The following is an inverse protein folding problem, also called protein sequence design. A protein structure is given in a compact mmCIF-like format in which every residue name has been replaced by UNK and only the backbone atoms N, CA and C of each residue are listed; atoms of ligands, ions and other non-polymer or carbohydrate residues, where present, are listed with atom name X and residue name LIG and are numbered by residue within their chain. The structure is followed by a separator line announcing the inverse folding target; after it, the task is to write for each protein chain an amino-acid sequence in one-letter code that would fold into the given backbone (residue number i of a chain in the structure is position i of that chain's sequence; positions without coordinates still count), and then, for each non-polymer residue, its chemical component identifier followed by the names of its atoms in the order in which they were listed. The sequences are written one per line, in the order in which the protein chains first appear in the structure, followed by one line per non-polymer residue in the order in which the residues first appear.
data_IF_054467992237
#
_entry.id   IF_054467992237
#
_cell.length_a   1.000
_cell.length_b   1.000
_cell.length_c   1.000
_cell.angle_alpha   90.00
_cell.angle_beta   90.00
_cell.angle_gamma   90.00
#
_symmetry.space_group_name_H-M   'P 1'
#
loop_
_entity.id
_entity.type
_entity.pdbx_description
1 polymer ?
#
# COMPACT_ATOMS: atom_id res chain seq x y z
N UNK A 1 14.00 -3.52 26.20
CA UNK A 1 13.23 -4.13 25.38
C UNK A 1 12.27 -3.93 24.64
N UNK A 2 11.80 -2.72 24.53
CA UNK A 2 11.24 -1.74 23.07
C UNK A 2 12.03 -1.85 21.66
N UNK A 3 13.28 -1.94 21.65
CA UNK A 3 13.99 -2.14 20.64
C UNK A 3 13.64 -3.00 19.60
N UNK A 4 13.10 -3.86 19.86
CA UNK A 4 12.46 -5.19 18.97
C UNK A 4 10.85 -4.99 18.75
N UNK A 5 10.16 -4.43 19.88
CA UNK A 5 8.71 -4.15 19.33
C UNK A 5 8.44 -3.71 18.15
N UNK A 6 9.02 -2.74 17.62
CA UNK A 6 8.81 -1.84 16.31
C UNK A 6 8.63 -2.73 15.21
N UNK A 7 9.84 -3.64 15.19
CA UNK A 7 9.90 -4.74 14.07
C UNK A 7 9.16 -5.87 14.41
N UNK A 8 8.82 -6.20 15.86
CA UNK A 8 7.65 -7.55 15.83
C UNK A 8 6.24 -7.06 15.11
N UNK A 9 5.91 -5.68 15.70
CA UNK A 9 4.37 -5.26 15.03
C UNK A 9 4.62 -5.15 13.95
N UNK A 10 5.38 -4.39 13.24
CA UNK A 10 5.21 -4.83 11.72
C UNK A 10 5.00 -5.83 10.85
N UNK A 11 6.24 -7.24 11.58
CA UNK A 11 6.45 -8.38 11.19
C UNK A 11 4.75 -8.92 11.26
N UNK A 12 4.08 -9.13 12.28
CA UNK A 12 3.06 -9.82 13.12
C UNK A 12 2.21 -8.69 11.71
N UNK A 13 1.72 -7.92 11.76
CA UNK A 13 0.81 -7.03 11.02
C UNK A 13 0.76 -7.71 9.83
N UNK A 14 2.14 -7.66 8.81
CA UNK A 14 2.34 -8.22 7.43
C UNK A 14 2.39 -9.73 7.53
N UNK A 15 2.69 -10.39 8.59
CA UNK A 15 2.10 -11.99 8.62
C UNK A 15 0.37 -12.12 8.63
N UNK A 16 -0.43 -11.14 9.32
CA UNK A 16 -1.41 -11.42 8.68
C UNK A 16 -2.43 -10.86 7.36
N UNK A 17 -1.94 -9.89 7.59
CA UNK A 17 -2.08 -9.18 5.72
C UNK A 17 -1.29 -10.47 4.41
N UNK A 18 -0.23 -11.15 4.96
CA UNK A 18 -0.21 -12.42 4.06
C UNK A 18 -0.58 -13.75 4.09
N UNK A 19 -1.12 -13.87 5.62
CA UNK A 19 -1.99 -15.07 5.60
C UNK A 19 -3.69 -14.98 5.08
N UNK A 20 -4.00 -13.58 5.06
CA UNK A 20 -5.88 -13.24 4.51
C UNK A 20 -5.33 -12.93 3.18
N UNK A 21 -4.17 -12.33 2.34
CA UNK A 21 -4.08 -12.54 1.12
C UNK A 21 -3.97 -14.28 0.53
N UNK A 22 -3.32 -15.22 1.17
CA UNK A 22 -3.21 -16.25 0.99
C UNK A 22 -4.51 -17.04 1.11
N UNK A 23 -5.27 -16.56 1.98
CA UNK A 23 -6.77 -17.44 2.03
C UNK A 23 -7.70 -16.98 1.34
N UNK A 24 -7.64 -15.47 0.85
CA UNK A 24 -8.29 -15.09 -0.36
C UNK A 24 -7.98 -15.33 -1.70
N UNK A 25 -6.33 -15.74 -1.71
CA UNK A 25 -5.98 -16.48 -2.90
C UNK A 25 -6.73 -18.23 -3.26
N UNK A 26 -6.90 -18.60 -2.12
CA UNK A 26 -7.16 -20.00 -2.02
C UNK A 26 -9.23 -20.30 -2.35
N UNK A 27 -9.58 -18.68 -1.93
CA UNK A 27 -10.70 -18.81 -2.75
C UNK A 27 -11.08 -18.37 -3.78
N UNK A 28 -10.05 -18.20 -5.10
CA UNK A 28 -10.02 -17.99 -6.03
C UNK A 28 -10.12 -16.53 -6.25
N UNK A 29 -10.18 -15.67 -5.62
CA UNK A 29 -10.59 -14.09 -5.86
C UNK A 29 -9.11 -13.35 -6.13
N UNK A 30 -8.08 -13.63 -5.23
CA UNK A 30 -7.05 -12.86 -5.94
C UNK A 30 -6.88 -12.95 -7.51
N UNK A 31 -6.94 -14.55 -7.69
CA UNK A 31 -6.56 -14.82 -9.21
C UNK A 31 -7.81 -13.89 -10.35
N UNK A 32 -8.66 -13.98 -9.59
CA UNK A 32 -9.77 -13.13 -10.70
C UNK A 32 -9.22 -11.85 -10.41
N UNK A 33 -9.03 -11.09 -9.56
CA UNK A 33 -8.83 -9.60 -10.06
C UNK A 33 -7.23 -9.36 -10.21
N UNK A 34 -6.06 -10.44 -10.45
CA UNK A 34 -5.55 -10.35 -11.04
C UNK A 34 -5.37 -10.54 -12.60
N UNK A 35 -5.92 -11.76 -13.11
CA UNK A 35 -5.77 -12.44 -14.55
C UNK A 35 -7.24 -11.35 -15.50
N UNK A 36 -8.05 -11.34 -14.97
CA UNK A 36 -9.23 -10.44 -15.32
C UNK A 36 -9.37 -8.97 -15.43
N UNK A 37 -7.96 -8.37 -14.55
CA UNK A 37 -7.50 -6.72 -14.79
C UNK A 37 -6.63 -7.00 -16.06
N UNK A 38 -7.79 -5.92 -17.04
CA UNK A 38 -7.23 -5.60 -18.43
C UNK A 38 -6.53 -3.99 -18.15
N UNK A 39 -6.80 -3.07 -17.29
CA UNK A 39 -5.62 -1.98 -17.15
C UNK A 39 -4.71 -2.43 -16.52
N UNK A 40 -3.83 -3.56 -15.83
CA UNK A 40 -2.95 -4.04 -15.47
C UNK A 40 -2.22 -2.97 -14.04
N UNK A 41 -3.51 -2.32 -13.76
CA UNK A 41 -2.92 -1.37 -12.39
C UNK A 41 -2.93 -1.84 -11.17
N UNK A 42 -3.68 -3.36 -11.50
CA UNK A 42 -3.76 -3.99 -10.11
C UNK A 42 -2.24 -4.52 -9.59
N UNK A 43 -1.61 -4.48 -10.74
CA UNK A 43 0.12 -5.33 -10.54
C UNK A 43 0.78 -3.83 -10.36
N UNK A 44 0.60 -3.04 -10.65
CA UNK A 44 0.92 -1.68 -10.90
C UNK A 44 0.64 -1.09 -8.57
N UNK A 45 -0.30 -1.17 -8.55
CA UNK A 45 -0.82 -0.92 -6.86
C UNK A 45 0.31 -1.79 -6.13
N UNK A 46 -0.10 -3.47 -6.51
CA UNK A 46 0.82 -4.72 -5.97
C UNK A 46 2.64 -3.68 -5.23
N UNK A 47 2.77 -4.11 -7.02
CA UNK A 47 4.01 -3.46 -6.58
C UNK A 47 4.81 -2.39 -6.31
N UNK A 48 4.48 -1.00 -6.34
CA UNK A 48 4.25 -0.23 -5.13
C UNK A 48 4.27 -0.10 -3.89
N UNK A 49 3.25 -1.07 -3.68
CA UNK A 49 3.03 -1.52 -2.34
C UNK A 49 4.63 -2.27 -1.73
N UNK A 50 4.90 -3.25 -2.49
CA UNK A 50 5.70 -4.22 -2.74
C UNK A 50 7.25 -2.87 -2.16
N UNK A 51 7.76 -2.06 -2.73
CA UNK A 51 8.64 -0.93 -2.71
C UNK A 51 8.45 -0.10 -1.78
N UNK A 52 7.21 -0.14 -1.17
CA UNK A 52 6.87 0.53 0.05
C UNK A 52 7.05 -0.06 1.29
N UNK A 53 6.40 -1.51 1.40
CA UNK A 53 6.98 -2.61 2.41
C UNK A 53 8.91 -2.43 2.82
N UNK A 54 9.46 -3.05 1.68
CA UNK A 54 10.95 -2.67 1.20
C UNK A 54 11.47 -1.63 2.37
N UNK A 55 10.97 -0.46 1.37
CA UNK A 55 11.36 0.82 2.02
C UNK A 55 11.13 1.37 3.21
N UNK A 56 9.87 0.61 4.04
CA UNK A 56 9.84 0.28 5.29
C UNK A 56 10.08 0.05 6.45
N UNK A 57 10.30 -1.47 5.85
CA UNK A 57 11.39 -2.45 6.76
C UNK A 57 12.64 -2.05 6.69
N UNK A 58 13.64 -1.14 5.45
CA UNK A 58 14.71 -0.85 5.81
C UNK A 58 14.92 0.21 6.89
N UNK A 59 14.04 0.97 6.67
CA UNK A 59 14.14 2.08 7.79
C UNK A 59 14.03 1.71 9.44
N UNK A 60 13.00 0.51 9.23
CA UNK A 60 12.63 0.01 10.97
C UNK A 60 14.02 -0.35 11.39
N UNK A 61 14.58 -1.29 10.48
CA UNK A 61 15.85 -1.62 11.04
C UNK A 61 17.17 -0.29 11.42
N UNK A 62 16.58 0.39 10.62
CA UNK A 62 18.09 1.68 10.72
C UNK A 62 17.26 2.37 12.28
N UNK A 63 15.61 2.37 12.20
CA UNK A 63 15.73 3.09 13.94
C UNK A 63 15.54 2.15 15.01
N UNK A 64 15.59 1.29 14.71
CA UNK A 64 16.24 0.02 16.00
C UNK A 64 17.30 0.31 15.84
N UNK A 65 18.47 0.16 15.16
CA UNK A 65 19.29 0.52 16.06
C UNK A 65 20.28 1.75 16.34
N UNK A 66 19.44 3.20 15.90
CA UNK A 66 19.71 4.21 16.71
C UNK A 66 18.87 3.71 18.02
N UNK A 67 18.34 3.62 18.04
CA UNK A 67 17.47 3.09 19.64
C UNK A 67 18.39 2.02 20.35
N UNK A 68 18.99 1.16 19.24
CA UNK A 68 19.56 0.12 20.53
C UNK A 68 21.42 1.58 20.73
N UNK A 69 21.06 1.84 20.29
CA UNK A 69 23.24 2.92 20.42
C UNK A 69 22.56 4.03 21.46
N UNK A 70 21.39 4.52 21.12
CA UNK A 70 21.21 5.36 22.24
C UNK A 70 20.53 5.20 23.42
N UNK A 71 20.03 3.96 23.82
CA UNK A 71 20.47 3.43 25.32
C UNK A 71 22.06 2.99 25.95
N UNK A 72 22.85 2.59 25.01
CA UNK A 72 24.10 2.52 25.06
C UNK A 72 24.86 3.51 25.35
N UNK A 73 24.68 4.82 24.87
CA UNK A 73 25.73 5.87 24.67
C UNK A 73 24.49 6.96 24.93
N UNK A 74 24.34 7.30 26.15
CA UNK A 74 23.06 8.57 26.85
C UNK A 74 23.85 9.87 25.48
N UNK A 75 24.70 10.30 24.78
CA UNK A 75 25.24 11.43 24.06
C UNK A 75 25.17 11.00 22.43
N UNK A 76 23.90 11.30 21.92
CA UNK A 76 24.08 11.37 20.14
C UNK A 76 22.91 12.28 19.67
N UNK A 77 23.54 13.54 19.89
CA UNK A 77 22.86 14.32 18.95
C UNK A 77 21.91 13.96 17.92
N UNK A 78 20.81 13.33 18.00
CA UNK A 78 19.95 13.47 16.46
C UNK A 78 19.38 14.30 15.74
N UNK A 79 19.54 14.73 14.94
CA UNK A 79 18.84 14.98 13.96
C UNK A 79 16.73 14.58 13.50
N UNK A 80 16.12 15.21 14.18
CA UNK A 80 15.38 14.82 14.32
C UNK A 80 13.96 15.05 12.79
N UNK A 81 14.80 16.31 12.14
CA UNK A 81 14.22 16.66 11.65
C UNK A 81 14.44 16.01 10.17
N UNK A 82 15.95 15.67 10.18
CA UNK A 82 16.09 14.36 9.11
C UNK A 82 15.69 13.07 9.01
N UNK A 83 14.95 12.71 10.38
CA UNK A 83 14.64 11.83 10.26
C UNK A 83 13.32 11.36 9.48
N UNK A 84 12.16 12.67 10.04
CA UNK A 84 10.98 12.47 9.36
C UNK A 84 11.30 12.92 7.83
N UNK A 85 11.92 13.85 7.51
CA UNK A 85 12.44 14.35 5.95
C UNK A 85 12.46 13.37 5.08
N UNK A 86 13.57 12.25 5.55
CA UNK A 86 13.63 10.73 5.20
C UNK A 86 12.68 9.70 5.26
N UNK A 87 11.31 10.56 5.75
CA UNK A 87 10.46 9.09 5.46
C UNK A 87 9.18 9.57 5.09
N UNK A 88 9.10 11.14 4.53
CA UNK A 88 8.01 11.84 3.35
C UNK A 88 8.10 10.44 1.84
N UNK A 89 9.35 10.72 1.56
CA UNK A 89 8.88 9.50 0.54
C UNK A 89 7.82 8.91 0.63
N UNK A 90 7.70 7.70 1.87
CA UNK A 90 6.38 6.46 1.84
C UNK A 90 5.35 7.13 1.55
N UNK A 91 5.09 8.70 2.20
CA UNK A 91 3.51 9.21 1.95
C UNK A 91 3.84 9.15 0.37
N UNK A 92 4.62 9.59 -0.34
CA UNK A 92 4.40 10.21 -2.15
C UNK A 92 3.90 8.24 -2.72
N UNK A 93 4.31 7.23 -2.01
CA UNK A 93 4.11 5.93 -2.46
C UNK A 93 2.74 5.43 -1.90
N UNK A 94 1.91 6.05 -0.93
CA UNK A 94 0.52 6.18 -0.74
C UNK A 94 0.16 7.03 -1.68
N UNK A 95 0.53 7.79 -1.55
CA UNK A 95 -0.39 8.26 -3.12
C UNK A 95 -0.30 8.18 -4.53
N UNK A 96 0.31 7.59 -4.56
CA UNK A 96 1.25 6.64 -5.94
C UNK A 96 0.18 5.40 -6.45
N UNK A 97 0.12 5.05 -5.17
CA UNK A 97 -0.74 3.42 -5.21
C UNK A 97 -2.77 3.65 -5.21
N UNK A 98 -2.59 4.97 -4.47
CA UNK A 98 -4.60 5.67 -4.47
C UNK A 98 -4.26 6.10 -6.21
N UNK A 99 -3.47 6.53 -6.87
CA UNK A 99 -3.33 7.13 -8.50
C UNK A 99 -3.61 6.00 -9.25
N UNK A 100 -2.88 4.98 -8.78
CA UNK A 100 -3.19 3.12 -9.59
C UNK A 100 -4.44 2.84 -9.39
N UNK A 101 -4.70 3.03 -8.48
CA UNK A 101 -6.63 2.30 -8.65
C UNK A 101 -7.28 3.59 -9.42
N UNK A 102 -7.14 5.11 -9.20
CA UNK A 102 -7.81 5.79 -9.86
C UNK A 102 -7.72 5.43 -11.20
N UNK A 103 -6.38 5.71 -11.46
CA UNK A 103 -6.23 5.00 -13.35
C UNK A 103 -6.93 3.59 -13.69
N UNK A 104 -6.71 2.99 -12.81
CA UNK A 104 -7.50 1.59 -13.23
C UNK A 104 -9.33 2.05 -13.74
N UNK A 105 -9.68 2.70 -12.60
CA UNK A 105 -11.20 2.99 -12.49
C UNK A 105 -11.56 3.73 -13.68
N UNK A 106 -10.59 4.42 -14.05
CA UNK A 106 -11.08 5.47 -15.40
C UNK A 106 -10.79 4.66 -16.55
N UNK A 107 -10.07 3.46 -17.21
CA UNK A 107 -9.40 3.26 -17.92
C UNK A 107 -10.69 1.98 -18.14
N UNK A 108 -11.12 1.22 -16.99
CA UNK A 108 -12.19 0.30 -17.06
C UNK A 108 -13.34 0.91 -17.66
N UNK A 109 -13.67 2.26 -16.90
CA UNK A 109 -14.86 2.97 -17.78
C UNK A 109 -14.75 3.38 -18.74
N UNK A 110 -13.43 4.10 -18.84
CA UNK A 110 -13.56 4.40 -20.72
C UNK A 110 -13.48 2.67 -22.08
N UNK A 111 -13.31 1.81 -21.34
CA UNK A 111 -13.44 0.22 -21.93
C UNK A 111 -14.70 -0.07 -21.96
N UNK A 112 -15.39 0.43 -21.00
CA UNK A 112 -17.18 0.18 -20.94
C UNK A 112 -17.89 1.50 -21.78
N UNK A 113 -17.35 2.63 -21.82
CA UNK A 113 -18.07 3.74 -22.73
C UNK A 113 -17.74 3.03 -24.36
N UNK A 114 -16.77 3.01 -24.43
CA UNK A 114 -16.21 2.51 -25.58
C UNK A 114 -16.63 0.81 -26.02
N UNK A 115 -17.01 -0.16 -25.19
CA UNK A 115 -17.68 -0.82 -25.38
C UNK A 115 -19.13 -0.54 -26.15
N UNK A 116 -20.14 0.24 -25.94
CA UNK A 116 -21.11 1.32 -25.79
C UNK A 116 -21.96 0.99 -27.34
N UNK A 117 -22.48 0.64 -28.12
CA UNK A 117 -22.90 0.52 -29.26
C UNK A 117 -24.68 0.76 -29.05
N UNK A 118 -24.94 2.07 -29.41
CA UNK A 118 -26.32 2.19 -29.68
C UNK A 118 -27.23 1.16 -30.46
N UNK A 119 -26.35 0.83 -31.95
CA UNK A 119 -27.42 0.67 -33.13
C UNK A 119 -26.94 -1.01 -32.20
N UNK A 120 -26.68 -1.55 -31.48
CA UNK A 120 -26.53 -3.15 -30.84
C UNK A 120 -27.72 -3.31 -30.13
N UNK A 121 -28.32 -2.10 -29.75
CA UNK A 121 -29.51 -3.06 -28.99
C UNK A 121 -30.92 -3.09 -29.61
N UNK A 122 -31.02 -3.20 -31.19
CA UNK A 122 -31.96 -3.89 -32.10
C UNK A 122 -31.56 -4.98 -32.59
N UNK A 123 -30.53 -5.64 -32.15
CA UNK A 123 -30.08 -7.19 -32.35
C UNK A 123 -30.12 -7.95 -31.00
N UNK A 124 -30.51 -8.81 -30.51
CA UNK A 124 -30.58 -9.84 -29.33
C UNK A 124 -29.28 -10.29 -28.85
N UNK A 125 -28.10 -10.82 -30.21
CA UNK A 125 -26.65 -11.35 -30.44
C UNK A 125 -26.21 -10.39 -29.92
N UNK A 126 -25.98 -8.98 -30.50
CA UNK A 126 -25.20 -7.75 -30.46
C UNK A 126 -25.39 -7.63 -29.26
N UNK A 127 -26.30 -6.88 -28.95
CA UNK A 127 -27.05 -6.76 -26.93
C UNK A 127 -26.53 -7.01 -25.82
N UNK A 128 -26.30 -8.79 -26.39
CA UNK A 128 -25.36 -10.18 -25.56
C UNK A 128 -24.24 -9.55 -25.42
N UNK A 129 -23.30 -9.52 -26.42
CA UNK A 129 -22.02 -8.78 -26.42
C UNK A 129 -21.89 -7.81 -26.09
N UNK A 130 -22.34 -6.51 -26.66
CA UNK A 130 -22.31 -4.91 -25.68
C UNK A 130 -22.37 -5.31 -23.93
N UNK A 131 -22.94 -6.26 -23.64
CA UNK A 131 -23.38 -6.18 -22.35
C UNK A 131 -22.15 -7.54 -21.48
N UNK A 132 -21.82 -8.05 -21.80
CA UNK A 132 -20.70 -8.51 -21.65
C UNK A 132 -19.36 -7.67 -21.70
N UNK A 133 -19.18 -6.68 -22.96
CA UNK A 133 -18.00 -5.89 -22.86
C UNK A 133 -18.16 -4.55 -21.68
N UNK A 134 -19.67 -4.09 -21.31
CA UNK A 134 -19.78 -3.04 -20.50
C UNK A 134 -19.58 -4.29 -19.01
N UNK A 135 -19.89 -5.19 -18.84
CA UNK A 135 -19.63 -5.96 -17.65
C UNK A 135 -18.25 -6.06 -17.00
N UNK A 136 -17.58 -6.39 -18.54
CA UNK A 136 -16.01 -6.81 -18.25
C UNK A 136 -15.15 -5.56 -17.94
N UNK A 137 -15.46 -3.76 -18.60
CA UNK A 137 -15.16 -2.88 -18.44
C UNK A 137 -15.37 -2.44 -16.75
N UNK A 138 -16.86 -2.75 -16.44
CA UNK A 138 -16.55 -2.01 -14.93
C UNK A 138 -16.30 -3.58 -13.97
N UNK A 139 -16.23 -4.72 -14.27
CA UNK A 139 -15.12 -5.50 -13.82
C UNK A 139 -13.61 -4.98 -13.31
N UNK A 140 -12.83 -4.44 -14.38
CA UNK A 140 -11.74 -4.04 -14.53
C UNK A 140 -11.53 -2.82 -13.47
N UNK A 141 -12.89 -1.98 -13.45
CA UNK A 141 -12.85 -0.49 -12.43
C UNK A 141 -12.73 -1.40 -11.26
N UNK A 142 -13.79 -2.00 -11.12
CA UNK A 142 -13.30 -2.30 -9.27
C UNK A 142 -12.77 -3.61 -8.86
N UNK A 143 -11.74 -4.22 -9.86
CA UNK A 143 -10.82 -4.54 -9.49
C UNK A 143 -9.60 -3.94 -9.05
N UNK A 144 -9.09 -3.10 -9.51
CA UNK A 144 -8.35 -2.21 -9.85
C UNK A 144 -8.27 -1.66 -8.56
N UNK A 145 -9.33 -1.08 -8.84
CA UNK A 145 -9.46 0.40 -6.85
C UNK A 145 -9.47 -0.68 -5.81
N UNK A 146 -10.15 -1.99 -5.44
CA UNK A 146 -10.51 -2.69 -4.56
C UNK A 146 -8.73 -3.33 -4.25
N UNK A 147 -7.89 -3.70 -5.33
CA UNK A 147 -6.67 -3.90 -4.85
C UNK A 147 -5.86 -3.12 -4.53
N UNK A 148 -6.01 -1.38 -5.05
CA UNK A 148 -4.96 -0.27 -4.74
C UNK A 148 -5.74 0.30 -3.41
N UNK A 149 -6.84 -0.10 -2.66
CA UNK A 149 -7.32 0.17 -1.45
C UNK A 149 -7.24 -0.39 -0.47
N UNK A 150 -6.75 -1.66 -0.31
CA UNK A 150 -6.50 -2.19 0.35
C UNK A 150 -4.57 -2.86 0.07
N UNK A 151 -3.53 -2.44 -0.63
CA UNK A 151 -2.43 -1.76 -0.63
C UNK A 151 -1.99 -0.79 -0.13
N UNK A 152 -3.30 0.26 -0.18
CA UNK A 152 -3.18 1.36 0.26
C UNK A 152 -3.28 1.19 1.86
N UNK A 153 -4.52 0.61 2.31
CA UNK A 153 -4.62 0.60 3.63
C UNK A 153 -3.39 -0.45 4.46
N UNK A 154 -3.11 -1.07 4.16
CA UNK A 154 -2.08 -2.01 4.37
C UNK A 154 -0.05 -0.93 4.46
N UNK A 155 0.00 -0.17 3.53
CA UNK A 155 0.95 1.11 3.17
C UNK A 155 0.93 1.98 4.31
N UNK A 156 -0.66 2.61 4.51
CA UNK A 156 -0.54 3.63 5.79
C UNK A 156 -0.53 2.76 7.13
N UNK A 157 -0.71 2.03 7.15
CA UNK A 157 -1.14 1.15 8.60
C UNK A 157 0.84 0.94 8.55
N UNK A 158 1.73 0.43 7.93
CA UNK A 158 3.21 0.19 7.82
C UNK A 158 3.88 1.92 8.39
N UNK A 159 3.43 2.56 7.57
CA UNK A 159 4.08 3.91 7.54
C UNK A 159 3.37 4.97 9.04
N UNK A 160 2.28 5.02 9.02
CA UNK A 160 2.04 5.08 11.01
C UNK A 160 2.95 4.19 11.62
N UNK A 161 2.84 3.39 11.95
CA UNK A 161 4.01 2.82 13.00
C UNK A 161 5.14 2.59 13.04
N UNK A 162 5.86 3.15 11.87
CA UNK A 162 7.42 3.96 11.57
C UNK A 162 7.78 5.11 12.24
N UNK A 163 6.09 6.05 11.73
CA UNK A 163 6.49 7.59 11.93
C UNK A 163 6.02 7.53 13.83
N UNK A 164 5.27 6.75 14.13
CA UNK A 164 5.29 6.90 15.81
C UNK A 164 6.56 6.19 16.48
N UNK A 165 6.83 5.47 16.08
CA UNK A 165 7.88 5.11 16.64
C UNK A 165 9.51 5.77 16.27
N UNK A 166 9.36 6.79 15.29
CA UNK A 166 10.56 7.79 14.64
C UNK A 166 10.14 8.80 15.81
N UNK A 167 9.16 9.57 16.06
CA UNK A 167 8.95 10.19 17.31
C UNK A 167 9.20 9.65 18.40
N UNK A 168 8.31 9.04 19.23
CA UNK A 168 8.80 8.50 20.32
C UNK A 168 10.67 8.45 20.58
N UNK A 169 11.53 8.04 19.46
CA UNK A 169 12.74 8.09 19.27
C UNK A 169 13.01 9.59 19.41
N UNK A 170 12.79 10.28 18.86
CA UNK A 170 12.85 11.65 19.19
C UNK A 170 12.63 12.00 20.46
N UNK A 171 11.51 11.85 20.92
CA UNK A 171 10.95 12.49 22.42
C UNK A 171 11.89 12.13 23.90
N UNK A 172 12.13 10.74 23.41
CA UNK A 172 13.31 10.34 24.50
C UNK A 172 14.58 10.66 24.33
N UNK A 173 15.11 10.94 22.61
CA UNK A 173 16.46 12.03 22.72
C UNK A 173 16.37 13.01 23.61
N UNK A 174 15.41 13.84 23.44
CA UNK A 174 15.53 14.96 23.54
C UNK A 174 15.21 14.84 25.57
N UNK A 175 14.31 14.43 25.84
CA UNK A 175 14.24 14.26 27.50
C UNK A 175 15.85 13.64 28.19
N UNK A 176 16.67 13.31 27.27
CA UNK A 176 17.84 12.89 27.86
C UNK A 176 18.63 13.89 27.92
N UNK A 177 18.90 14.82 26.97
CA UNK A 177 19.21 16.15 26.65
C UNK A 177 19.02 17.35 27.62
N UNK A 178 17.93 17.28 28.40
CA UNK A 178 17.30 18.00 29.28
C UNK A 178 17.40 17.69 31.13
N UNK A 179 18.32 16.20 31.02
CA UNK A 179 18.67 16.34 32.56
C UNK A 179 20.27 16.74 32.57
N UNK A 180 20.98 17.42 31.63
CA UNK A 180 22.45 17.35 31.86
C UNK A 180 22.84 19.33 31.35
#
# INVERSE_FOLDING_TARGET
MLNNLLIYRLMIFNILCAVAFGWAWQLGWVEDMFLNDASYMTYAATALLAVGLVSTFGRAFKISGLLNTLKRRRHISLNGNKLIEKAAHLDDIGVLIALAGLAGTAIGVMMMLHSFDIGSLTDAARAEHTASMLLNGLGTAFRSTLVATFALGAHIVNVRMLKTATVMLIEDAKGLSAYE
#
